data_IF_655737966563
#
_entry.id   IF_655737966563
#
_cell.length_a   1.000
_cell.length_b   1.000
_cell.length_c   1.000
_cell.angle_alpha   90.00
_cell.angle_beta   90.00
_cell.angle_gamma   90.00
#
_symmetry.space_group_name_H-M   'P 1'
#
loop_
_entity.id
_entity.type
_entity.pdbx_description
1 polymer ?
#
# COMPACT_ATOMS: atom_id res chain seq x y z
N UNK A 1 4.44 20.91 -31.38
CA UNK A 1 3.25 19.97 -31.54
C UNK A 1 3.25 19.20 -30.70
N UNK A 2 2.44 18.56 -29.43
CA UNK A 2 2.19 18.03 -28.36
C UNK A 2 1.87 16.32 -29.01
N UNK A 3 2.19 15.77 -28.47
CA UNK A 3 2.12 14.33 -28.66
C UNK A 3 0.83 14.04 -28.16
N UNK A 4 -0.45 12.70 -28.16
CA UNK A 4 -1.69 12.87 -27.95
C UNK A 4 -1.09 11.83 -26.37
N UNK A 5 -1.91 11.80 -25.23
CA UNK A 5 -2.05 11.21 -23.95
C UNK A 5 -2.63 10.01 -24.66
N UNK A 6 -2.34 8.73 -24.87
CA UNK A 6 -3.00 7.52 -24.83
C UNK A 6 -3.60 7.40 -23.31
N UNK A 7 -5.13 7.69 -23.28
CA UNK A 7 -5.75 7.43 -22.25
C UNK A 7 -5.51 5.59 -22.33
N UNK A 8 -5.14 4.71 -21.84
CA UNK A 8 -5.76 3.20 -21.89
C UNK A 8 -7.39 2.96 -21.75
N UNK A 9 -8.37 3.23 -22.01
CA UNK A 9 -9.36 3.01 -21.77
C UNK A 9 -9.70 1.05 -22.09
N UNK A 10 -8.93 0.13 -21.00
CA UNK A 10 -9.58 -1.09 -21.53
C UNK A 10 -10.65 -0.66 -20.55
N UNK A 11 -11.98 -0.64 -21.80
CA UNK A 11 -13.32 -0.70 -21.24
C UNK A 11 -13.58 -1.56 -20.72
N UNK A 12 -14.36 -1.98 -19.36
CA UNK A 12 -15.33 -2.55 -18.83
C UNK A 12 -16.51 -3.14 -19.43
N UNK A 13 -16.28 -3.25 -20.80
CA UNK A 13 -17.42 -4.13 -21.87
C UNK A 13 -16.98 -5.68 -21.73
N UNK A 14 -15.58 -5.95 -21.38
CA UNK A 14 -15.30 -7.60 -21.26
C UNK A 14 -15.82 -7.89 -20.35
N UNK A 15 -16.23 -7.24 -18.75
CA UNK A 15 -16.28 -8.05 -17.97
C UNK A 15 -17.36 -8.75 -17.54
N UNK A 16 -18.70 -8.43 -18.32
CA UNK A 16 -20.00 -8.42 -18.31
C UNK A 16 -19.97 -10.13 -19.03
N UNK A 17 -19.40 -10.30 -20.23
CA UNK A 17 -19.38 -11.85 -20.53
C UNK A 17 -19.04 -12.40 -20.05
N UNK A 18 -17.95 -12.68 -19.31
CA UNK A 18 -17.06 -13.40 -18.35
C UNK A 18 -17.01 -13.97 -17.13
N UNK A 19 -18.79 -13.59 -16.28
CA UNK A 19 -18.96 -13.84 -15.42
C UNK A 19 -19.61 -15.82 -15.66
N UNK A 20 -19.08 -16.51 -16.53
CA UNK A 20 -19.73 -17.71 -16.76
C UNK A 20 -18.79 -18.88 -17.28
N UNK A 21 -16.89 -18.02 -17.35
CA UNK A 21 -16.00 -18.77 -17.37
C UNK A 21 -15.34 -19.14 -16.14
N UNK A 22 -15.11 -20.05 -15.61
CA UNK A 22 -14.59 -20.75 -14.83
C UNK A 22 -13.78 -19.53 -13.29
N UNK A 23 -14.23 -19.74 -12.48
CA UNK A 23 -13.91 -18.64 -11.36
C UNK A 23 -12.41 -18.83 -10.97
N UNK A 24 -11.88 -19.67 -11.18
CA UNK A 24 -10.64 -19.83 -10.71
C UNK A 24 -9.48 -18.97 -11.96
N UNK A 25 -9.75 -18.03 -12.91
CA UNK A 25 -9.17 -17.22 -13.22
C UNK A 25 -9.26 -16.28 -13.94
N UNK A 26 -10.45 -15.39 -12.89
CA UNK A 26 -10.98 -14.36 -12.98
C UNK A 26 -10.32 -13.46 -11.41
N UNK A 27 -9.27 -14.54 -10.94
CA UNK A 27 -8.68 -13.83 -9.36
C UNK A 27 -7.50 -13.26 -9.67
N UNK A 28 -6.39 -13.18 -10.79
CA UNK A 28 -5.21 -12.68 -11.10
C UNK A 28 -4.51 -11.38 -10.69
N UNK A 29 -5.59 -10.80 -11.05
CA UNK A 29 -5.32 -9.22 -10.79
C UNK A 29 -5.98 -8.74 -9.68
N UNK A 30 -5.46 -8.31 -8.68
CA UNK A 30 -6.12 -7.45 -8.28
C UNK A 30 -7.10 -6.18 -8.71
N UNK A 31 -8.14 -5.95 -8.17
CA UNK A 31 -9.17 -4.52 -8.35
C UNK A 31 -8.17 -3.07 -7.91
N UNK A 32 -7.91 -2.43 -8.82
CA UNK A 32 -7.52 -1.16 -8.58
C UNK A 32 -8.41 0.20 -7.61
N UNK A 33 -8.14 0.61 -6.65
CA UNK A 33 -9.45 1.04 -5.63
C UNK A 33 -9.66 2.31 -6.51
N UNK A 34 -10.72 2.74 -6.58
CA UNK A 34 -10.89 3.95 -7.50
C UNK A 34 -12.53 4.48 -6.88
N UNK A 35 -13.26 5.09 -7.03
CA UNK A 35 -14.57 5.68 -6.32
C UNK A 35 -15.39 4.46 -6.68
N UNK A 36 -15.77 3.83 -8.01
CA UNK A 36 -16.68 2.75 -8.05
C UNK A 36 -16.33 1.69 -7.40
N UNK A 37 -15.00 1.24 -7.31
CA UNK A 37 -14.83 -0.15 -6.26
C UNK A 37 -14.71 0.60 -5.34
N UNK A 38 -14.42 1.53 -4.50
CA UNK A 38 -14.58 2.05 -2.99
C UNK A 38 -15.97 1.93 -2.47
N UNK A 39 -17.33 2.20 -3.28
CA UNK A 39 -18.62 2.10 -2.99
C UNK A 39 -19.14 0.38 -3.08
N UNK A 40 -18.79 -0.16 -4.56
CA UNK A 40 -18.94 -1.17 -4.23
C UNK A 40 -18.55 -2.13 -3.15
N UNK A 41 -17.18 -1.66 -2.36
CA UNK A 41 -17.03 -1.92 -1.63
C UNK A 41 -17.67 -2.14 -0.53
N UNK A 42 -18.26 -0.70 0.12
CA UNK A 42 -18.93 -0.26 0.87
C UNK A 42 -20.29 -0.74 0.85
N UNK A 43 -20.53 -1.62 0.19
CA UNK A 43 -21.73 -1.97 0.03
C UNK A 43 -22.01 -3.44 -0.11
N UNK A 44 -20.66 -3.86 -0.41
CA UNK A 44 -20.75 -5.16 -0.28
C UNK A 44 -20.62 -5.86 1.42
N UNK A 45 -19.66 -4.99 1.63
CA UNK A 45 -19.08 -4.95 3.23
C UNK A 45 -20.17 -5.04 4.23
N UNK A 46 -20.79 -3.90 3.95
CA UNK A 46 -21.94 -3.51 5.18
C UNK A 46 -22.52 -5.36 4.95
N UNK A 47 -23.14 -5.37 3.67
CA UNK A 47 -24.22 -6.72 3.62
C UNK A 47 -23.46 -7.85 4.35
N UNK A 48 -22.13 -7.76 4.53
CA UNK A 48 -21.67 -9.21 4.43
C UNK A 48 -21.43 -9.18 5.97
N UNK A 49 -21.07 -8.04 6.57
CA UNK A 49 -20.34 -7.71 7.76
C UNK A 49 -21.02 -6.95 8.94
N UNK A 50 -21.73 -7.91 9.56
CA UNK A 50 -22.29 -6.38 10.52
C UNK A 50 -22.21 -6.25 11.59
N UNK A 51 -20.73 -6.18 11.93
CA UNK A 51 -20.03 -5.68 13.08
C UNK A 51 -19.10 -4.51 12.01
N UNK A 52 -18.73 -4.37 10.82
CA UNK A 52 -18.58 -3.67 10.30
C UNK A 52 -19.52 -2.66 9.68
N UNK A 53 -20.94 -3.11 8.94
CA UNK A 53 -21.87 -2.19 8.77
C UNK A 53 -21.76 -0.65 9.68
N UNK A 54 -22.12 -0.74 10.62
CA UNK A 54 -22.12 0.61 11.65
C UNK A 54 -21.13 1.19 11.41
N UNK A 55 -19.85 0.97 11.03
CA UNK A 55 -18.47 1.82 11.02
C UNK A 55 -18.30 2.15 9.55
N UNK A 56 -19.17 1.33 8.53
CA UNK A 56 -19.49 2.23 7.40
C UNK A 56 -20.60 3.51 7.38
N UNK A 57 -21.65 3.04 7.54
CA UNK A 57 -22.56 3.88 7.64
C UNK A 57 -22.15 5.47 8.25
N UNK A 58 -21.15 5.52 9.83
CA UNK A 58 -20.92 6.31 9.93
C UNK A 58 -19.85 7.15 9.53
N UNK A 59 -19.00 6.25 9.16
CA UNK A 59 -18.06 7.19 8.11
C UNK A 59 -18.38 7.32 6.47
N UNK A 60 -18.49 6.28 6.07
CA UNK A 60 -18.88 6.95 4.72
C UNK A 60 -18.33 5.65 3.97
N UNK A 61 -18.43 6.26 2.31
CA UNK A 61 -17.37 5.49 1.17
C UNK A 61 -16.24 5.31 1.61
N UNK A 62 -14.94 4.83 1.18
CA UNK A 62 -13.32 5.04 1.56
C UNK A 62 -12.64 6.12 0.87
N UNK A 63 -12.18 7.33 1.49
CA UNK A 63 -11.75 7.68 0.33
C UNK A 63 -10.15 8.13 0.01
N UNK A 64 -9.46 7.04 0.41
CA UNK A 64 -8.15 6.62 -0.23
C UNK A 64 -7.84 6.58 -1.33
N UNK A 65 -7.23 7.11 -2.16
CA UNK A 65 -6.81 7.17 -3.76
C UNK A 65 -5.38 6.10 -3.94
N UNK A 66 -5.31 5.88 -4.76
CA UNK A 66 -3.68 5.58 -5.20
C UNK A 66 -2.82 6.70 -6.00
N UNK A 67 -1.65 6.05 -6.01
CA UNK A 67 -0.56 6.98 -6.64
C UNK A 67 0.48 6.15 -7.24
N UNK A 68 0.74 6.88 -8.59
CA UNK A 68 1.88 5.85 -9.98
C UNK A 68 3.60 6.23 -9.34
N UNK A 69 3.97 7.47 -8.32
CA UNK A 69 5.31 7.09 -8.31
C UNK A 69 5.92 6.01 -7.54
N UNK A 70 5.56 4.67 -7.75
CA UNK A 70 6.37 3.95 -6.97
C UNK A 70 7.75 3.93 -6.38
N UNK A 71 8.61 4.55 -7.20
CA UNK A 71 9.96 4.55 -6.55
C UNK A 71 9.85 5.50 -5.57
N UNK A 72 9.40 7.16 -5.85
CA UNK A 72 9.04 7.70 -4.95
C UNK A 72 8.70 7.35 -3.87
N UNK A 73 7.37 6.76 -3.47
CA UNK A 73 6.85 5.95 -2.43
C UNK A 73 7.49 5.45 -1.46
N UNK A 74 8.48 3.90 -2.48
CA UNK A 74 9.26 3.27 -1.20
C UNK A 74 10.39 4.00 -0.85
N UNK A 75 11.13 5.08 -1.36
CA UNK A 75 11.91 5.98 -0.97
C UNK A 75 11.38 6.50 0.59
N UNK A 76 10.47 7.03 0.42
CA UNK A 76 9.86 8.27 0.97
C UNK A 76 9.16 7.38 2.17
N UNK A 77 8.85 6.73 1.99
CA UNK A 77 8.54 4.90 3.15
C UNK A 77 9.78 4.97 4.21
N UNK A 78 11.06 4.39 3.80
CA UNK A 78 12.37 4.25 4.04
C UNK A 78 12.86 5.82 4.64
N UNK A 79 12.76 7.09 4.69
CA UNK A 79 12.88 7.79 4.90
C UNK A 79 12.19 8.71 6.12
N UNK A 80 11.06 8.02 5.90
CA UNK A 80 9.34 8.45 6.99
C UNK A 80 9.44 7.68 8.29
N UNK A 81 10.35 6.25 8.38
CA UNK A 81 10.69 5.34 9.39
C UNK A 81 10.86 5.62 10.42
N UNK A 82 10.15 5.60 11.71
CA UNK A 82 9.90 5.64 13.02
C UNK A 82 10.28 7.41 13.24
N UNK A 83 9.88 7.70 12.52
CA UNK A 83 9.80 9.56 12.66
C UNK A 83 7.98 10.40 12.58
N UNK A 84 8.15 11.55 12.58
CA UNK A 84 6.98 12.42 13.22
C UNK A 84 7.12 12.68 11.40
N UNK A 85 5.65 13.25 11.28
CA UNK A 85 5.47 13.57 9.35
C UNK A 85 6.37 14.92 9.21
N UNK A 86 5.89 15.45 10.38
CA UNK A 86 7.44 17.16 10.12
C UNK A 86 8.73 17.14 10.27
N UNK A 87 9.05 15.62 10.77
CA UNK A 87 10.38 15.51 10.60
C UNK A 87 10.88 14.91 9.23
N UNK A 88 9.74 13.97 9.18
CA UNK A 88 10.06 13.02 7.73
C UNK A 88 10.18 14.39 6.38
N UNK A 89 9.15 14.99 6.19
CA UNK A 89 8.75 16.29 5.52
C UNK A 89 10.10 16.97 5.53
N UNK A 90 10.94 17.27 6.65
CA UNK A 90 12.02 18.09 6.51
C UNK A 90 13.43 17.58 5.71
N UNK A 91 13.36 16.19 5.87
CA UNK A 91 14.80 15.47 5.87
C UNK A 91 14.03 15.28 4.26
N UNK A 92 13.01 14.91 3.93
CA UNK A 92 12.65 14.83 1.95
C UNK A 92 12.62 16.00 1.71
N UNK A 93 12.56 17.27 1.99
CA UNK A 93 12.87 18.60 1.36
C UNK A 93 14.70 18.65 1.34
N UNK A 94 15.19 18.35 2.20
CA UNK A 94 16.82 18.93 2.30
C UNK A 94 17.59 17.38 1.22
N UNK A 95 16.41 16.24 1.11
CA UNK A 95 16.85 15.33 0.18
C UNK A 95 16.81 15.47 -1.37
N UNK A 96 15.58 16.02 -1.75
CA UNK A 96 15.83 17.07 -3.00
C UNK A 96 16.70 18.26 -3.05
N UNK A 97 16.49 18.57 -2.20
CA UNK A 97 17.56 19.84 -2.33
C UNK A 97 19.14 18.94 -2.80
N UNK A 98 19.45 18.35 -2.35
CA UNK A 98 20.59 17.75 -2.18
C UNK A 98 21.16 17.53 -4.15
N UNK A 99 19.42 17.29 -4.76
CA UNK A 99 19.61 16.76 -5.68
C UNK A 99 19.19 18.06 -6.76
N UNK A 100 19.59 19.17 -6.67
CA UNK A 100 19.03 20.46 -7.36
C UNK A 100 17.47 20.92 -7.35
N UNK A 101 16.62 20.10 -6.48
CA UNK A 101 15.12 20.04 -6.06
C UNK A 101 14.00 19.18 -6.45
N UNK A 102 14.60 18.29 -7.76
CA UNK A 102 14.31 16.91 -8.26
C UNK A 102 14.31 16.08 -6.92
N UNK A 103 13.05 14.56 -7.49
CA UNK A 103 13.64 13.50 -6.57
C UNK A 103 14.61 12.89 -7.75
N UNK A 104 15.85 12.11 -7.08
CA UNK A 104 16.78 11.95 -8.00
C UNK A 104 16.50 10.39 -8.39
N UNK A 105 17.67 10.42 -9.36
CA UNK A 105 17.40 8.67 -9.91
C UNK A 105 18.25 7.73 -9.11
N UNK A 106 17.77 6.26 -9.68
CA UNK A 106 18.75 5.67 -8.40
C UNK A 106 20.31 5.77 -9.05
N UNK A 107 20.70 5.92 -9.94
CA UNK A 107 22.04 6.54 -9.91
C UNK A 107 22.96 7.38 -9.39
N UNK A 108 21.99 8.45 -9.33
CA UNK A 108 22.21 9.85 -8.54
C UNK A 108 22.22 9.31 -7.29
N UNK A 109 21.45 8.66 -6.64
CA UNK A 109 21.47 7.99 -5.01
C UNK A 109 22.86 7.54 -4.99
N UNK A 110 23.12 6.48 -5.83
CA UNK A 110 24.26 5.82 -5.87
C UNK A 110 25.68 6.68 -5.60
N UNK A 111 25.71 7.59 -6.68
CA UNK A 111 26.86 8.18 -6.54
C UNK A 111 26.71 9.27 -5.13
N UNK A 112 25.97 9.52 -3.97
CA UNK A 112 26.22 9.59 -2.79
C UNK A 112 26.94 8.71 -2.01
N UNK A 113 27.81 9.27 -0.92
CA UNK A 113 28.38 8.50 0.05
C UNK A 113 27.45 8.81 1.27
N UNK A 114 27.96 7.82 2.01
CA UNK A 114 26.72 7.53 3.64
C UNK A 114 26.87 8.80 3.93
N UNK A 115 28.06 9.80 4.29
CA UNK A 115 28.49 10.67 5.36
C UNK A 115 27.45 12.01 4.20
N UNK A 116 27.21 11.75 3.01
CA UNK A 116 26.21 13.56 2.55
C UNK A 116 25.14 13.33 2.72
N UNK A 117 24.83 11.94 2.64
CA UNK A 117 23.11 11.65 3.14
C UNK A 117 22.90 11.36 4.45
N UNK A 118 23.98 11.22 5.59
CA UNK A 118 23.67 12.00 7.25
C UNK A 118 24.15 13.25 7.03
N UNK A 119 24.48 14.22 6.55
CA UNK A 119 24.44 15.12 6.50
C UNK A 119 23.21 16.14 6.64
N UNK A 120 22.13 15.52 5.59
CA UNK A 120 20.78 15.77 5.55
C UNK A 120 19.69 15.26 6.72
N UNK A 121 20.48 13.85 7.20
CA UNK A 121 19.18 13.79 8.46
C UNK A 121 19.30 12.63 8.47
N UNK A 122 19.60 11.58 7.54
CA UNK A 122 19.28 10.08 7.53
C UNK A 122 20.04 9.43 8.81
N UNK A 123 20.13 8.24 9.25
CA UNK A 123 20.46 7.62 10.18
C UNK A 123 21.29 6.78 8.70
N UNK A 124 22.60 6.41 9.28
CA UNK A 124 23.43 5.10 8.40
C UNK A 124 22.80 4.01 8.15
N UNK A 125 21.42 3.61 8.66
CA UNK A 125 20.58 2.76 8.20
C UNK A 125 19.59 3.20 6.58
N UNK A 126 19.01 4.22 6.97
CA UNK A 126 18.22 4.92 6.47
C UNK A 126 19.03 4.75 4.88
N UNK A 127 20.71 5.53 4.52
CA UNK A 127 21.20 5.70 4.02
C UNK A 127 21.44 4.63 3.06
N UNK A 128 21.69 3.24 3.68
CA UNK A 128 22.28 1.89 3.48
C UNK A 128 20.93 1.42 2.63
N UNK A 129 19.84 1.72 2.95
CA UNK A 129 18.34 1.45 2.81
C UNK A 129 18.19 1.83 1.19
N UNK A 130 18.02 3.29 1.21
CA UNK A 130 17.80 3.88 0.13
C UNK A 130 18.91 3.48 -1.03
N UNK A 131 20.44 3.36 -0.97
CA UNK A 131 21.37 2.99 -1.57
C UNK A 131 20.96 1.10 -2.11
N UNK A 132 20.14 0.05 -1.18
CA UNK A 132 20.18 -1.12 -1.26
C UNK A 132 18.68 -0.60 -2.01
N UNK A 133 17.84 0.08 -2.21
CA UNK A 133 16.98 0.07 -3.03
C UNK A 133 17.12 0.15 -4.53
N UNK A 134 18.34 1.38 -4.32
CA UNK A 134 18.59 2.10 -6.18
C UNK A 134 19.45 0.79 -6.84
N UNK A 135 20.29 0.31 -5.78
CA UNK A 135 21.01 -0.83 -6.34
C UNK A 135 20.32 -2.00 -7.10
N UNK A 136 18.97 -2.55 -6.38
CA UNK A 136 18.29 -3.68 -6.89
C UNK A 136 17.31 -3.29 -7.90
N UNK A 137 17.07 -1.71 -8.11
CA UNK A 137 16.48 -1.29 -9.21
C UNK A 137 17.63 -1.02 -10.39
N UNK A 138 18.64 -0.94 -10.72
CA UNK A 138 19.86 -1.19 -11.31
C UNK A 138 19.91 -2.71 -11.71
N UNK A 139 20.45 -3.39 -11.24
CA UNK A 139 20.22 -4.84 -10.76
C UNK A 139 18.94 -5.33 -11.86
N UNK A 140 18.10 -5.24 -11.80
CA UNK A 140 16.71 -5.64 -12.38
C UNK A 140 16.21 -6.83 -11.35
N UNK A 141 16.69 -6.59 -9.74
CA UNK A 141 16.32 -7.66 -9.22
C UNK A 141 15.09 -6.97 -8.91
N UNK A 142 14.55 -5.57 -8.37
CA UNK A 142 12.73 -5.28 -8.60
C UNK A 142 12.84 -4.29 -9.65
N UNK A 143 11.70 -4.79 -10.32
CA UNK A 143 11.08 -4.05 -11.24
C UNK A 143 10.11 -3.85 -11.41
N UNK A 144 9.67 -1.53 -11.07
CA UNK A 144 8.82 -1.34 -10.79
C UNK A 144 7.39 -1.32 -12.37
N UNK A 145 8.45 -1.55 -13.44
CA UNK A 145 7.29 -1.12 -14.67
C UNK A 145 6.77 -2.60 -14.67
N UNK A 146 7.05 -3.58 -14.12
CA UNK A 146 6.43 -4.68 -14.16
C UNK A 146 5.52 -5.01 -12.89
N UNK A 147 5.21 -3.86 -11.19
CA UNK A 147 4.69 -4.11 -10.84
C UNK A 147 3.13 -4.73 -10.84
N UNK A 148 2.77 -3.45 -11.70
CA UNK A 148 0.85 -3.75 -12.17
C UNK A 148 0.71 -5.65 -12.65
N UNK A 149 1.81 -6.39 -13.52
CA UNK A 149 1.52 -7.39 -13.81
C UNK A 149 1.79 -8.53 -12.64
N UNK A 150 1.74 -8.42 -11.54
CA UNK A 150 2.67 -9.10 -10.17
C UNK A 150 1.26 -9.36 -9.73
N UNK A 151 1.23 -10.66 -9.07
CA UNK A 151 0.66 -11.09 -8.22
C UNK A 151 1.32 -10.20 -6.41
N UNK A 152 0.75 -10.21 -5.52
CA UNK A 152 0.40 -9.89 -4.34
C UNK A 152 1.39 -10.12 -3.54
N UNK A 153 1.61 -11.39 -3.66
CA UNK A 153 3.11 -12.02 -3.18
C UNK A 153 4.53 -12.52 -3.73
N UNK A 154 3.85 -12.07 -4.90
CA UNK A 154 5.40 -11.56 -6.08
C UNK A 154 5.91 -10.27 -5.41
N UNK A 155 5.11 -9.14 -5.51
CA UNK A 155 5.66 -8.00 -5.11
C UNK A 155 5.75 -7.96 -3.50
N UNK A 156 5.14 -8.80 -2.73
CA UNK A 156 5.82 -8.67 -1.22
C UNK A 156 7.28 -9.74 -1.26
N UNK A 157 7.58 -10.40 -1.93
CA UNK A 157 8.59 -11.72 -1.93
C UNK A 157 9.46 -10.35 -2.72
N UNK A 158 9.70 -9.44 -4.02
CA UNK A 158 10.32 -8.66 -4.21
C UNK A 158 10.85 -7.72 -3.40
N UNK A 159 9.82 -7.00 -2.78
CA UNK A 159 10.40 -5.42 -2.27
C UNK A 159 10.73 -6.10 -0.62
N UNK A 160 10.45 -7.16 -0.11
CA UNK A 160 10.63 -7.55 1.23
C UNK A 160 12.19 -7.95 1.02
N UNK A 161 13.07 -8.31 0.08
CA UNK A 161 14.54 -8.05 -0.42
C UNK A 161 15.09 -7.36 -0.32
N UNK A 162 15.05 -5.88 -0.67
CA UNK A 162 15.12 -4.53 -0.18
C UNK A 162 15.61 -4.70 1.31
N UNK A 163 17.06 -4.08 1.81
CA UNK A 163 17.31 -4.14 3.01
C UNK A 163 16.12 -2.43 4.16
N UNK A 164 15.59 -3.10 4.77
CA UNK A 164 14.94 -2.13 5.95
C UNK A 164 13.57 -1.93 5.20
N UNK A 165 12.69 -2.79 3.84
CA UNK A 165 11.52 -2.68 3.31
C UNK A 165 11.16 -4.21 4.49
N UNK A 166 10.16 -4.02 4.97
CA UNK A 166 9.75 -5.09 5.69
C UNK A 166 8.18 -5.63 4.73
N UNK A 167 7.50 -6.90 5.34
CA UNK A 167 6.23 -7.11 4.66
C UNK A 167 4.93 -6.09 5.25
N UNK A 168 4.83 -5.11 6.29
CA UNK A 168 4.63 -4.63 6.53
C UNK A 168 4.06 -2.90 5.72
N UNK A 169 5.70 -2.64 5.32
CA UNK A 169 5.54 -1.55 4.62
C UNK A 169 5.25 -1.84 3.19
N UNK A 170 5.36 -2.80 2.71
CA UNK A 170 5.43 -3.75 1.57
C UNK A 170 3.64 -3.68 1.26
N UNK A 171 2.41 -3.97 2.29
CA UNK A 171 1.25 -4.07 2.81
C UNK A 171 0.60 -2.20 2.49
N UNK A 172 1.19 -1.87 2.95
CA UNK A 172 1.19 -0.12 2.53
C UNK A 172 1.33 0.40 1.79
N UNK A 173 2.63 -0.22 0.96
CA UNK A 173 2.81 0.01 -0.46
C UNK A 173 1.73 -0.04 -1.55
N UNK A 174 0.85 -2.02 -1.19
CA UNK A 174 0.02 -2.62 -1.97
C UNK A 174 -1.17 -1.57 -1.85
N UNK A 175 -1.26 -0.99 -0.39
CA UNK A 175 -2.95 -0.54 0.13
C UNK A 175 -2.42 1.00 -0.92
N UNK A 176 -1.94 2.06 -0.79
CA UNK A 176 -1.90 3.13 -0.65
C UNK A 176 -1.34 3.52 -2.01
N UNK A 177 -0.13 3.02 -2.81
CA UNK A 177 0.35 3.63 -3.70
C UNK A 177 -0.24 2.87 -4.73
N UNK A 178 -0.51 1.30 -5.10
CA UNK A 178 -0.84 0.62 -6.03
C UNK A 178 -2.89 0.69 -5.96
N UNK A 179 -3.02 0.80 -4.80
CA UNK A 179 -4.81 0.86 -4.52
C UNK A 179 -5.27 -0.92 -4.65
N UNK A 180 -4.24 -1.72 -4.52
CA UNK A 180 -4.88 -3.30 -4.38
C UNK A 180 -5.63 -3.31 -3.36
N UNK A 181 -7.21 -3.66 -3.72
CA UNK A 181 -8.09 -3.66 -2.87
C UNK A 181 -8.28 -5.22 -1.68
N UNK A 182 -6.87 -5.74 -2.66
CA UNK A 182 -7.40 -7.80 -1.78
C UNK A 182 -6.22 -7.56 -0.90
N UNK A 183 -5.64 -6.61 -0.08
CA UNK A 183 -4.88 -7.30 0.80
C UNK A 183 -4.87 -6.86 2.44
N UNK A 184 -4.24 -7.78 3.04
CA UNK A 184 -5.07 -7.57 4.65
C UNK A 184 -3.34 -7.75 5.33
N UNK A 185 -3.31 -6.53 5.66
CA UNK A 185 -2.47 -6.04 6.62
C UNK A 185 -1.96 -6.89 8.31
N UNK A 186 -2.38 -8.42 8.40
CA UNK A 186 -2.46 -9.36 9.52
C UNK A 186 -1.56 -8.69 10.31
N UNK A 187 0.02 -8.08 10.34
CA UNK A 187 1.37 -7.45 10.86
C UNK A 187 0.44 -6.51 11.43
N UNK A 188 -0.47 -5.67 11.09
CA UNK A 188 -0.56 -4.35 11.79
C UNK A 188 -0.85 -3.95 12.58
N UNK A 189 -0.82 -3.28 13.42
CA UNK A 189 -0.89 -3.08 15.37
C UNK A 189 -2.72 -2.12 15.13
N UNK A 190 -2.30 -1.29 14.50
CA UNK A 190 -3.83 -1.28 14.56
C UNK A 190 -5.04 -1.77 13.92
N UNK A 191 -4.96 -2.73 12.78
CA UNK A 191 -5.85 -3.57 12.49
C UNK A 191 -5.77 -4.34 13.57
N UNK A 192 -4.85 -5.04 14.50
CA UNK A 192 -4.97 -6.13 15.29
C UNK A 192 -5.79 -5.43 16.72
N UNK A 193 -5.71 -4.00 16.77
CA UNK A 193 -6.52 -3.44 18.31
C UNK A 193 -8.21 -3.15 17.36
N UNK A 194 -7.96 -2.80 16.10
CA UNK A 194 -9.81 -2.11 15.60
C UNK A 194 -9.94 -3.66 15.96
N UNK A 195 -9.62 -5.07 15.38
CA UNK A 195 -10.31 -6.11 15.11
C UNK A 195 -10.67 -7.11 16.67
N UNK A 196 -10.03 -6.76 17.70
CA UNK A 196 -10.17 -6.66 18.80
C UNK A 196 -11.27 -6.32 19.46
N UNK A 197 -11.29 -4.50 19.19
CA UNK A 197 -12.08 -3.28 19.55
C UNK A 197 -13.98 -4.23 18.96
N UNK A 198 -13.71 -4.07 17.59
CA UNK A 198 -15.12 -3.96 16.72
C UNK A 198 -15.61 -5.91 17.20
N UNK A 199 -14.48 -7.23 16.72
CA UNK A 199 -15.21 -8.49 17.72
C UNK A 199 -14.64 -8.84 18.82
N UNK A 200 -15.14 -8.36 19.82
CA UNK A 200 -15.36 -8.02 21.58
C UNK A 200 -13.85 -9.48 21.18
N UNK A 201 -12.85 -9.71 21.16
CA UNK A 201 -12.11 -10.27 21.38
C UNK A 201 -11.42 -9.60 22.53
N UNK A 202 -10.90 -10.68 23.75
CA UNK A 202 -10.56 -10.56 24.85
C UNK A 202 -9.18 -10.37 24.76
N UNK A 203 -8.24 -10.75 23.86
CA UNK A 203 -6.73 -11.09 23.31
C UNK A 203 -6.73 -10.31 22.31
N UNK A 204 -5.58 -9.88 22.28
CA UNK A 204 -4.70 -9.47 20.55
C UNK A 204 -4.91 -10.51 19.26
N UNK A 205 -5.52 -10.22 18.42
CA UNK A 205 -5.77 -11.38 17.39
C UNK A 205 -4.20 -11.56 16.88
N UNK A 206 -4.19 -12.87 16.62
CA UNK A 206 -3.26 -13.50 15.78
C UNK A 206 -3.30 -13.42 14.30
N UNK A 207 -2.19 -13.12 13.71
CA UNK A 207 -2.74 -13.18 12.21
C UNK A 207 -3.81 -14.04 11.62
N UNK A 208 -3.88 -15.01 12.00
CA UNK A 208 -4.90 -16.68 11.46
C UNK A 208 -6.08 -16.35 12.49
N UNK A 209 -6.37 -15.18 13.65
CA UNK A 209 -7.12 -15.19 13.69
C UNK A 209 -7.61 -13.71 12.94
N UNK A 210 -7.21 -13.16 12.78
CA UNK A 210 -7.82 -12.04 11.73
C UNK A 210 -8.46 -12.50 10.42
N UNK A 211 -7.41 -12.95 9.94
CA UNK A 211 -7.52 -14.54 8.44
C UNK A 211 -9.05 -15.15 8.85
N UNK A 212 -9.33 -15.61 9.51
CA UNK A 212 -10.38 -16.36 10.02
C UNK A 212 -11.65 -15.34 9.85
N UNK A 213 -11.19 -14.42 10.47
CA UNK A 213 -12.35 -13.21 10.64
C UNK A 213 -12.76 -12.82 8.98
N UNK A 214 -11.72 -12.15 8.44
CA UNK A 214 -12.32 -11.76 7.19
C UNK A 214 -12.57 -13.18 6.08
N UNK A 215 -12.34 -14.19 6.47
CA UNK A 215 -12.83 -15.35 5.71
C UNK A 215 -14.46 -15.19 5.75
N UNK A 216 -14.67 -15.58 7.24
CA UNK A 216 -16.27 -15.83 7.91
C UNK A 216 -16.84 -14.47 7.27
N UNK A 217 -16.53 -13.34 7.23
CA UNK A 217 -17.40 -12.18 6.94
C UNK A 217 -16.74 -11.67 5.49
N UNK A 218 -16.63 -12.74 4.78
CA UNK A 218 -16.64 -12.53 3.00
C UNK A 218 -15.27 -11.06 2.93
N UNK A 219 -14.57 -11.12 3.56
CA UNK A 219 -14.18 -9.43 3.15
C UNK A 219 -13.44 -9.20 1.92
N UNK A 220 -12.99 -10.72 1.06
CA UNK A 220 -12.14 -10.85 0.29
C UNK A 220 -13.55 -10.59 -1.70
N UNK A 221 -13.47 -9.68 -2.54
CA UNK A 221 -11.85 -9.13 -2.56
C UNK A 221 -11.55 -7.80 -1.80
N UNK A 222 -11.97 -7.66 -1.03
CA UNK A 222 -11.88 -5.89 -0.67
C UNK A 222 -11.49 -5.79 1.27
N UNK A 223 -10.14 -6.85 0.99
CA UNK A 223 -9.34 -6.66 2.46
C UNK A 223 -8.86 -5.25 2.98
N UNK A 224 -8.29 -4.38 2.33
CA UNK A 224 -7.88 -3.46 1.69
C UNK A 224 -9.05 -2.49 2.66
N UNK A 225 -10.00 -2.24 1.95
CA UNK A 225 -11.08 -1.43 2.09
C UNK A 225 -11.88 -1.94 3.81
N UNK A 226 -12.06 -3.27 3.75
CA UNK A 226 -12.42 -3.68 4.89
C UNK A 226 -11.31 -3.20 6.19
N UNK A 227 -10.13 -3.33 6.27
CA UNK A 227 -8.97 -3.13 6.89
C UNK A 227 -9.00 -1.15 7.25
N UNK A 228 -8.93 -0.86 6.11
CA UNK A 228 -9.74 0.81 5.96
C UNK A 228 -10.73 1.56 7.30
N UNK A 229 -11.80 0.60 7.17
CA UNK A 229 -13.05 0.87 7.83
C UNK A 229 -12.04 0.38 9.43
N UNK A 230 -11.82 -0.59 9.56
CA UNK A 230 -11.25 -1.60 10.98
C UNK A 230 -10.51 0.14 11.38
N UNK A 231 -9.43 0.55 10.94
CA UNK A 231 -8.27 1.92 11.32
C UNK A 231 -9.64 2.88 11.62
N UNK A 232 -10.83 3.31 10.78
CA UNK A 232 -11.70 4.22 10.89
C UNK A 232 -12.51 3.97 12.25
N UNK A 233 -12.75 2.71 12.79
CA UNK A 233 -13.28 2.34 13.84
C UNK A 233 -12.35 2.87 15.05
N UNK A 234 -10.64 2.99 15.25
CA UNK A 234 -10.38 3.67 16.53
C UNK A 234 -10.38 5.19 16.52
N UNK A 235 -10.45 5.39 17.87
CA UNK A 235 -10.71 7.27 18.11
C UNK A 235 -9.59 7.72 17.53
N UNK A 236 -7.88 7.21 17.45
CA UNK A 236 -7.21 7.41 16.83
C UNK A 236 -7.00 7.32 15.62
N UNK A 237 -7.72 6.92 14.34
CA UNK A 237 -7.10 6.72 13.43
C UNK A 237 -6.31 7.85 12.85
N UNK A 238 -5.14 7.31 11.92
CA UNK A 238 -4.17 8.58 11.36
C UNK A 238 -4.84 9.32 9.84
N UNK A 239 -5.19 10.49 10.59
CA UNK A 239 -5.75 11.36 9.68
C UNK A 239 -4.73 11.42 8.60
N UNK A 240 -5.34 10.90 7.37
CA UNK A 240 -4.73 10.60 6.12
C UNK A 240 -4.32 12.04 5.46
#
# INVERSE_FOLDING_TARGET
MPRPRMHCYVTYTVFRHYIQADAAFLYTIAMIIDDKVAKEAAEYLAKHDAVLAPVIERVGVCTFRPHTDYYQELVDSIISQQLSVKAAAAIEGRFRDMFGGHFPSPEEILMKDLEELRAIGFSYAKGRYVQDLAQKILSDEVKFDRLDEMTNQEIVAQLTAVKGIGEWTVHMFLMFCMGRSDVLPVGDLGIKNGVRALYGLKELPTPEDIRRIADKNNWHPFESIASWYVWQSLDNAPAL
#
